data_IF_782033275673
#
_entry.id   IF_782033275673
#
_cell.length_a   1.000
_cell.length_b   1.000
_cell.length_c   1.000
_cell.angle_alpha   90.00
_cell.angle_beta   90.00
_cell.angle_gamma   90.00
#
_symmetry.space_group_name_H-M   'P 1'
#
loop_
_entity.id
_entity.type
_entity.pdbx_description
1 polymer ?
2 non-polymer ?
3 water ?
#
# COMPACT_ATOMS: atom_id res chain seq x y z
N UNK A 8 -25.44 6.66 -11.84
CA UNK A 8 -24.00 6.26 -11.83
C UNK A 8 -23.62 5.61 -10.48
N UNK A 9 -24.23 5.98 -9.34
CA UNK A 9 -23.79 5.54 -7.97
C UNK A 9 -23.59 4.02 -7.92
N UNK A 10 -24.53 3.26 -8.52
CA UNK A 10 -24.58 1.77 -8.62
C UNK A 10 -23.40 1.23 -9.45
N UNK A 11 -22.96 1.97 -10.49
CA UNK A 11 -21.81 1.59 -11.36
C UNK A 11 -20.55 2.47 -11.10
N UNK A 12 -20.29 2.96 -9.87
CA UNK A 12 -19.06 3.74 -9.51
C UNK A 12 -18.26 3.02 -8.42
N UNK A 13 -16.95 2.97 -8.62
CA UNK A 13 -15.98 2.40 -7.66
C UNK A 13 -15.71 3.46 -6.56
N UNK A 14 -15.92 3.13 -5.29
CA UNK A 14 -15.63 4.10 -4.18
C UNK A 14 -14.13 4.42 -4.07
N UNK A 15 -13.26 3.52 -4.54
CA UNK A 15 -11.79 3.64 -4.37
C UNK A 15 -11.17 4.52 -5.49
N UNK A 16 -11.67 4.48 -6.72
CA UNK A 16 -11.06 5.18 -7.88
C UNK A 16 -12.06 6.13 -8.54
N UNK A 17 -13.33 6.15 -8.10
CA UNK A 17 -14.42 6.98 -8.64
C UNK A 17 -14.66 6.72 -10.13
N UNK A 18 -14.32 5.59 -10.68
CA UNK A 18 -14.52 5.35 -12.12
C UNK A 18 -15.60 4.29 -12.22
N UNK A 19 -15.90 3.85 -13.44
CA UNK A 19 -16.94 2.83 -13.66
C UNK A 19 -16.56 1.55 -12.90
N UNK A 20 -17.54 0.88 -12.33
CA UNK A 20 -17.34 -0.49 -11.78
C UNK A 20 -18.48 -1.39 -12.25
N UNK A 21 -18.12 -2.60 -12.62
CA UNK A 21 -19.09 -3.66 -12.96
C UNK A 21 -19.84 -4.01 -11.67
N UNK A 22 -21.05 -3.52 -11.50
CA UNK A 22 -21.94 -3.91 -10.36
C UNK A 22 -21.68 -5.37 -9.88
N UNK A 23 -21.90 -6.35 -10.77
CA UNK A 23 -21.87 -7.79 -10.38
C UNK A 23 -20.47 -8.29 -9.96
N UNK A 24 -19.38 -7.72 -10.47
CA UNK A 24 -18.00 -8.14 -10.12
C UNK A 24 -17.34 -7.16 -9.11
N UNK A 25 -18.09 -6.19 -8.57
CA UNK A 25 -17.53 -5.20 -7.62
C UNK A 25 -17.96 -5.57 -6.20
N UNK A 26 -17.05 -6.08 -5.34
CA UNK A 26 -17.43 -6.43 -3.98
C UNK A 26 -17.91 -5.21 -3.17
N UNK A 27 -18.94 -5.43 -2.36
CA UNK A 27 -19.61 -4.38 -1.55
C UNK A 27 -18.84 -4.22 -0.23
N UNK A 28 -18.15 -3.10 -0.06
CA UNK A 28 -17.08 -2.87 0.96
C UNK A 28 -17.50 -3.04 2.40
N UNK A 29 -18.73 -2.64 2.69
CA UNK A 29 -19.27 -2.45 4.05
C UNK A 29 -20.04 -3.70 4.55
N UNK A 30 -19.91 -4.86 3.88
CA UNK A 30 -20.51 -6.17 4.28
C UNK A 30 -19.45 -6.94 5.02
N UNK A 31 -19.92 -7.89 5.84
CA UNK A 31 -19.11 -8.62 6.81
C UNK A 31 -18.01 -9.32 6.02
N UNK A 32 -18.36 -9.89 4.87
CA UNK A 32 -17.41 -10.68 4.06
C UNK A 32 -16.20 -9.80 3.66
N UNK A 33 -16.34 -8.48 3.62
CA UNK A 33 -15.27 -7.61 3.06
C UNK A 33 -14.65 -6.66 4.08
N UNK A 34 -14.91 -6.78 5.39
CA UNK A 34 -14.39 -5.81 6.40
C UNK A 34 -12.87 -5.76 6.30
N UNK A 35 -12.21 -6.86 5.92
CA UNK A 35 -10.73 -6.84 5.77
C UNK A 35 -10.26 -5.75 4.75
N UNK A 36 -11.02 -5.54 3.67
CA UNK A 36 -10.71 -4.55 2.61
C UNK A 36 -10.72 -3.15 3.20
N UNK A 37 -11.65 -2.79 4.10
CA UNK A 37 -11.67 -1.43 4.72
C UNK A 37 -10.40 -1.25 5.55
N UNK A 38 -10.02 -2.28 6.29
CA UNK A 38 -8.74 -2.27 7.04
C UNK A 38 -7.56 -2.20 6.08
N UNK A 39 -7.55 -2.98 4.99
CA UNK A 39 -6.43 -2.92 4.03
C UNK A 39 -6.33 -1.49 3.47
N UNK A 40 -7.48 -0.85 3.16
CA UNK A 40 -7.52 0.50 2.56
C UNK A 40 -6.93 1.48 3.60
N UNK A 41 -7.26 1.30 4.89
CA UNK A 41 -6.78 2.22 5.95
C UNK A 41 -5.29 2.05 6.13
N UNK A 42 -4.81 0.81 6.21
CA UNK A 42 -3.36 0.52 6.25
C UNK A 42 -2.62 1.18 5.08
N UNK A 43 -3.23 1.22 3.88
CA UNK A 43 -2.54 1.72 2.66
C UNK A 43 -2.53 3.25 2.67
N UNK A 44 -3.67 3.87 2.99
CA UNK A 44 -3.94 5.29 2.75
C UNK A 44 -3.94 6.09 4.05
N UNK A 45 -4.12 5.46 5.21
CA UNK A 45 -4.48 6.17 6.44
C UNK A 45 -5.92 6.58 6.54
N UNK A 46 -6.80 6.25 5.58
CA UNK A 46 -8.23 6.72 5.61
C UNK A 46 -9.10 5.53 5.99
N UNK A 47 -9.98 5.75 6.96
CA UNK A 47 -11.06 4.82 7.34
C UNK A 47 -12.28 5.14 6.49
N UNK A 48 -12.58 4.39 5.43
CA UNK A 48 -13.73 4.85 4.58
C UNK A 48 -15.03 4.52 5.28
N UNK A 49 -16.02 5.38 5.13
CA UNK A 49 -17.33 5.33 5.83
C UNK A 49 -18.46 5.06 4.85
N UNK A 50 -19.47 4.30 5.27
CA UNK A 50 -20.67 3.95 4.47
C UNK A 50 -21.71 5.05 4.56
N UNK A 51 -21.86 5.85 3.52
CA UNK A 51 -22.91 6.90 3.36
C UNK A 51 -23.75 6.55 2.14
N UNK A 52 -25.05 6.84 2.18
CA UNK A 52 -26.00 6.55 1.09
C UNK A 52 -25.65 7.27 -0.20
N UNK A 53 -25.05 8.46 -0.12
CA UNK A 53 -24.73 9.30 -1.30
C UNK A 53 -23.32 9.03 -1.85
N UNK A 54 -22.55 8.11 -1.28
CA UNK A 54 -21.22 7.69 -1.81
C UNK A 54 -21.19 6.22 -2.21
N UNK A 55 -20.48 5.86 -3.30
CA UNK A 55 -20.44 4.47 -3.75
C UNK A 55 -19.87 3.52 -2.69
N UNK A 56 -20.33 2.27 -2.74
CA UNK A 56 -20.17 1.31 -1.61
C UNK A 56 -19.54 0.02 -2.13
N UNK A 57 -18.95 0.10 -3.32
CA UNK A 57 -18.25 -1.03 -3.98
C UNK A 57 -16.87 -0.60 -4.46
N UNK A 58 -16.00 -1.59 -4.50
CA UNK A 58 -14.62 -1.57 -5.01
C UNK A 58 -14.58 -2.36 -6.31
N UNK A 59 -14.13 -1.75 -7.40
CA UNK A 59 -14.03 -2.41 -8.73
C UNK A 59 -12.94 -3.47 -8.68
N UNK A 60 -12.96 -4.31 -9.68
CA UNK A 60 -12.08 -5.47 -9.82
C UNK A 60 -10.64 -4.99 -9.89
N UNK A 61 -10.38 -3.93 -10.65
CA UNK A 61 -9.00 -3.47 -10.86
C UNK A 61 -8.45 -2.98 -9.51
N UNK A 62 -9.25 -2.21 -8.76
CA UNK A 62 -8.85 -1.70 -7.41
C UNK A 62 -8.66 -2.88 -6.44
N UNK A 63 -9.56 -3.89 -6.42
CA UNK A 63 -9.44 -5.12 -5.57
C UNK A 63 -8.09 -5.82 -5.79
N UNK A 64 -7.70 -6.04 -7.05
CA UNK A 64 -6.41 -6.69 -7.41
C UNK A 64 -5.23 -5.86 -6.89
N UNK A 65 -5.16 -4.57 -7.23
CA UNK A 65 -4.01 -3.71 -6.83
C UNK A 65 -3.92 -3.62 -5.30
N UNK A 66 -5.07 -3.53 -4.63
CA UNK A 66 -5.17 -3.47 -3.17
C UNK A 66 -4.64 -4.76 -2.54
N UNK A 67 -5.01 -5.93 -3.07
CA UNK A 67 -4.52 -7.24 -2.59
C UNK A 67 -3.00 -7.25 -2.74
N UNK A 68 -2.49 -6.89 -3.91
CA UNK A 68 -1.03 -6.82 -4.17
C UNK A 68 -0.34 -5.82 -3.21
N UNK A 69 -0.94 -4.66 -2.92
CA UNK A 69 -0.29 -3.67 -2.03
C UNK A 69 -0.19 -4.24 -0.60
N UNK A 70 -1.20 -4.98 -0.18
CA UNK A 70 -1.27 -5.56 1.18
C UNK A 70 -0.18 -6.61 1.32
N UNK A 71 -0.08 -7.50 0.33
CA UNK A 71 0.95 -8.55 0.36
C UNK A 71 2.31 -7.88 0.54
N UNK A 72 2.64 -6.88 -0.28
CA UNK A 72 3.95 -6.18 -0.16
C UNK A 72 4.11 -5.56 1.24
N UNK A 73 3.09 -4.87 1.71
CA UNK A 73 3.15 -4.27 3.07
C UNK A 73 3.56 -5.32 4.14
N UNK A 74 2.86 -6.44 4.18
CA UNK A 74 3.08 -7.52 5.16
C UNK A 74 4.46 -8.16 4.97
N UNK A 75 4.87 -8.43 3.73
CA UNK A 75 6.18 -9.03 3.44
C UNK A 75 7.26 -8.09 3.97
N UNK A 76 7.13 -6.78 3.74
CA UNK A 76 8.14 -5.79 4.16
C UNK A 76 8.29 -5.77 5.68
N UNK A 77 7.17 -5.76 6.40
CA UNK A 77 7.16 -5.78 7.89
C UNK A 77 7.85 -7.07 8.39
N UNK A 78 7.45 -8.22 7.85
CA UNK A 78 8.00 -9.54 8.24
C UNK A 78 9.48 -9.62 7.83
N UNK A 79 9.85 -9.11 6.67
CA UNK A 79 11.27 -9.12 6.23
C UNK A 79 12.12 -8.33 7.22
N UNK A 80 11.65 -7.21 7.79
CA UNK A 80 12.50 -6.43 8.74
C UNK A 80 12.75 -7.26 10.01
N UNK A 81 11.72 -7.96 10.51
CA UNK A 81 11.85 -8.89 11.66
C UNK A 81 12.91 -9.96 11.32
N UNK A 82 12.79 -10.58 10.15
CA UNK A 82 13.57 -11.79 9.78
C UNK A 82 15.04 -11.43 9.57
N UNK A 83 15.32 -10.27 8.97
CA UNK A 83 16.71 -9.75 8.89
C UNK A 83 17.30 -9.56 10.31
N UNK A 84 16.51 -9.07 11.28
CA UNK A 84 17.00 -8.75 12.66
C UNK A 84 17.36 -10.07 13.36
N UNK A 85 16.57 -11.13 13.13
CA UNK A 85 16.81 -12.49 13.69
C UNK A 85 17.95 -13.18 12.94
N UNK A 86 18.11 -12.95 11.63
CA UNK A 86 19.26 -13.43 10.83
C UNK A 86 20.63 -12.98 11.36
N UNK A 87 20.69 -11.97 12.24
CA UNK A 87 21.93 -11.46 12.88
C UNK A 87 22.30 -12.32 14.10
N UNK A 88 23.61 -12.39 14.38
CA UNK A 88 24.20 -12.78 15.70
C UNK A 88 23.89 -11.69 16.73
N UNK A 89 23.75 -12.04 18.01
CA UNK A 89 23.44 -11.11 19.13
C UNK A 89 24.38 -9.88 19.14
N UNK A 90 25.66 -10.03 18.76
CA UNK A 90 26.68 -8.94 18.82
C UNK A 90 26.39 -7.98 17.67
N UNK A 91 26.16 -8.50 16.45
CA UNK A 91 25.60 -7.72 15.30
C UNK A 91 24.31 -6.99 15.74
N UNK A 92 23.35 -7.72 16.34
CA UNK A 92 21.98 -7.23 16.65
C UNK A 92 22.04 -6.03 17.60
N UNK A 93 23.04 -5.99 18.48
CA UNK A 93 23.24 -4.90 19.48
C UNK A 93 23.17 -3.51 18.84
N UNK A 94 23.57 -3.35 17.55
CA UNK A 94 23.31 -2.17 16.68
C UNK A 94 21.87 -1.61 16.77
N UNK A 95 20.85 -2.36 16.30
CA UNK A 95 19.39 -2.01 16.39
C UNK A 95 18.84 -2.36 17.79
N UNK B 11 23.26 -8.81 -3.00
CA UNK B 11 22.62 -10.16 -3.22
C UNK B 11 21.27 -10.37 -2.49
N UNK B 12 20.95 -9.63 -1.41
CA UNK B 12 19.65 -9.73 -0.67
C UNK B 12 18.86 -8.41 -0.76
N UNK B 13 17.55 -8.55 -0.93
CA UNK B 13 16.59 -7.42 -0.96
C UNK B 13 16.22 -7.03 0.47
N UNK B 14 16.41 -5.77 0.85
CA UNK B 14 16.04 -5.23 2.20
C UNK B 14 14.51 -5.32 2.42
N UNK B 15 13.67 -5.34 1.38
CA UNK B 15 12.18 -5.19 1.49
C UNK B 15 11.52 -6.56 1.63
N UNK B 16 11.91 -7.56 0.85
CA UNK B 16 11.29 -8.93 0.96
C UNK B 16 12.29 -10.00 1.46
N UNK B 17 13.58 -9.65 1.65
CA UNK B 17 14.63 -10.50 2.28
C UNK B 17 14.96 -11.71 1.39
N UNK B 18 14.75 -11.62 0.07
CA UNK B 18 15.04 -12.73 -0.86
C UNK B 18 16.18 -12.26 -1.75
N UNK B 19 16.59 -13.09 -2.70
CA UNK B 19 17.75 -12.80 -3.58
C UNK B 19 17.43 -11.60 -4.48
N UNK B 20 18.43 -10.79 -4.81
CA UNK B 20 18.30 -9.60 -5.69
C UNK B 20 19.18 -9.74 -6.95
N UNK B 21 20.39 -9.18 -6.98
CA UNK B 21 21.37 -9.29 -8.11
C UNK B 21 22.70 -8.56 -7.82
N UNK B 22 22.67 -7.49 -7.01
CA UNK B 22 23.83 -6.61 -6.72
C UNK B 22 24.29 -5.96 -8.04
N UNK B 23 23.36 -5.63 -8.94
CA UNK B 23 23.67 -5.17 -10.32
C UNK B 23 22.43 -4.50 -10.92
N UNK B 24 21.34 -5.25 -11.09
CA UNK B 24 20.02 -4.75 -11.55
C UNK B 24 19.06 -4.51 -10.37
N UNK B 25 19.52 -4.60 -9.12
CA UNK B 25 18.77 -4.21 -7.89
C UNK B 25 19.18 -2.79 -7.48
N UNK B 26 18.27 -1.79 -7.60
CA UNK B 26 18.57 -0.43 -7.14
C UNK B 26 18.98 -0.36 -5.66
N UNK B 27 19.92 0.54 -5.36
CA UNK B 27 20.42 0.81 -3.99
C UNK B 27 19.45 1.79 -3.29
N UNK B 28 18.76 1.33 -2.25
CA UNK B 28 17.70 2.08 -1.51
C UNK B 28 18.15 3.42 -0.95
N UNK B 29 19.40 3.52 -0.51
CA UNK B 29 19.92 4.63 0.32
C UNK B 29 20.66 5.66 -0.53
N UNK B 30 20.70 5.57 -1.87
CA UNK B 30 21.53 6.44 -2.75
C UNK B 30 20.95 7.85 -2.87
N UNK B 31 20.90 8.59 -1.75
CA UNK B 31 20.52 10.04 -1.55
C UNK B 31 19.63 10.66 -2.64
N UNK B 32 18.96 9.87 -3.47
CA UNK B 32 18.18 10.33 -4.64
C UNK B 32 16.91 9.49 -4.79
N UNK B 33 16.97 8.19 -4.54
CA UNK B 33 15.78 7.29 -4.35
C UNK B 33 15.36 7.26 -2.87
N UNK B 34 15.51 8.38 -2.17
CA UNK B 34 14.81 8.65 -0.89
C UNK B 34 13.30 8.47 -1.10
N UNK B 35 12.79 8.72 -2.31
CA UNK B 35 11.42 8.36 -2.79
C UNK B 35 11.00 6.97 -2.29
N UNK B 36 11.83 5.97 -2.58
CA UNK B 36 11.62 4.54 -2.21
C UNK B 36 11.39 4.41 -0.71
N UNK B 37 12.24 5.04 0.09
CA UNK B 37 12.22 4.90 1.57
C UNK B 37 10.96 5.60 2.07
N UNK B 38 10.69 6.76 1.50
CA UNK B 38 9.44 7.53 1.76
C UNK B 38 8.21 6.67 1.46
N UNK B 39 8.18 6.07 0.28
CA UNK B 39 7.04 5.23 -0.16
C UNK B 39 6.91 4.03 0.78
N UNK B 40 8.02 3.42 1.19
CA UNK B 40 8.02 2.24 2.12
C UNK B 40 7.41 2.68 3.44
N UNK B 41 7.79 3.85 3.96
CA UNK B 41 7.27 4.26 5.28
C UNK B 41 5.77 4.54 5.16
N UNK B 42 5.36 5.24 4.11
CA UNK B 42 3.93 5.53 3.81
C UNK B 42 3.12 4.24 3.74
N UNK B 43 3.70 3.16 3.20
CA UNK B 43 2.98 1.89 3.02
C UNK B 43 2.94 1.13 4.35
N UNK B 44 4.07 1.01 5.05
CA UNK B 44 4.30 0.04 6.17
C UNK B 44 4.32 0.72 7.54
N UNK B 45 4.56 2.04 7.60
CA UNK B 45 4.88 2.74 8.85
C UNK B 45 6.26 2.39 9.38
N UNK B 46 7.20 1.91 8.54
CA UNK B 46 8.60 1.63 8.96
C UNK B 46 9.54 2.54 8.19
N UNK B 47 10.31 3.34 8.94
CA UNK B 47 11.47 4.12 8.41
C UNK B 47 12.67 3.17 8.31
N UNK B 48 13.01 2.73 7.10
CA UNK B 48 14.16 1.81 6.93
C UNK B 48 15.42 2.66 7.00
N UNK B 49 16.39 2.21 7.79
CA UNK B 49 17.64 2.94 8.15
C UNK B 49 18.78 2.17 7.49
N UNK B 50 19.81 2.86 6.97
CA UNK B 50 20.99 2.22 6.33
C UNK B 50 21.99 1.73 7.40
N UNK B 51 22.02 0.42 7.65
CA UNK B 51 22.93 -0.22 8.63
C UNK B 51 23.87 -1.13 7.86
N UNK B 52 25.13 -1.21 8.30
CA UNK B 52 26.20 -1.96 7.61
C UNK B 52 25.89 -3.45 7.58
N UNK B 53 25.23 -3.97 8.63
CA UNK B 53 24.91 -5.41 8.81
C UNK B 53 23.56 -5.81 8.21
N UNK B 54 22.86 -4.91 7.50
CA UNK B 54 21.59 -5.20 6.76
C UNK B 54 21.75 -4.89 5.28
N UNK B 55 20.99 -5.56 4.37
CA UNK B 55 20.98 -5.20 2.95
C UNK B 55 20.62 -3.72 2.68
N UNK B 56 21.15 -3.19 1.58
CA UNK B 56 20.99 -1.78 1.16
C UNK B 56 20.36 -1.72 -0.24
N UNK B 57 19.70 -2.81 -0.65
CA UNK B 57 19.16 -2.97 -2.02
C UNK B 57 17.67 -3.32 -1.96
N UNK B 58 16.97 -2.96 -3.03
CA UNK B 58 15.57 -3.39 -3.31
C UNK B 58 15.60 -4.11 -4.66
N UNK B 59 14.99 -5.28 -4.73
CA UNK B 59 14.87 -6.09 -5.97
C UNK B 59 13.90 -5.41 -6.93
N UNK B 60 14.01 -5.76 -8.20
CA UNK B 60 13.16 -5.21 -9.28
C UNK B 60 11.69 -5.50 -8.97
N UNK B 61 11.39 -6.71 -8.51
CA UNK B 61 9.99 -7.11 -8.27
C UNK B 61 9.41 -6.22 -7.16
N UNK B 62 10.15 -6.01 -6.06
CA UNK B 62 9.71 -5.15 -4.93
C UNK B 62 9.55 -3.67 -5.38
N UNK B 63 10.48 -3.12 -6.18
CA UNK B 63 10.41 -1.77 -6.80
C UNK B 63 9.09 -1.57 -7.57
N UNK B 64 8.74 -2.54 -8.43
CA UNK B 64 7.51 -2.48 -9.26
C UNK B 64 6.26 -2.50 -8.37
N UNK B 65 6.16 -3.44 -7.43
CA UNK B 65 4.93 -3.57 -6.58
C UNK B 65 4.77 -2.33 -5.69
N UNK B 66 5.89 -1.72 -5.28
CA UNK B 66 5.94 -0.52 -4.41
C UNK B 66 5.36 0.64 -5.22
N UNK B 67 5.83 0.80 -6.47
CA UNK B 67 5.37 1.87 -7.39
C UNK B 67 3.86 1.72 -7.58
N UNK B 68 3.39 0.50 -7.84
CA UNK B 68 1.93 0.20 -7.94
C UNK B 68 1.16 0.57 -6.66
N UNK B 69 1.62 0.20 -5.48
CA UNK B 69 0.88 0.46 -4.21
C UNK B 69 0.78 1.97 -3.95
N UNK B 70 1.81 2.71 -4.32
CA UNK B 70 1.84 4.18 -4.08
C UNK B 70 0.81 4.82 -4.99
N UNK B 71 0.78 4.40 -6.24
CA UNK B 71 -0.19 4.89 -7.25
C UNK B 71 -1.60 4.66 -6.71
N UNK B 72 -1.91 3.44 -6.26
CA UNK B 72 -3.25 3.15 -5.73
C UNK B 72 -3.55 4.03 -4.53
N UNK B 73 -2.61 4.15 -3.61
CA UNK B 73 -2.87 5.02 -2.42
C UNK B 73 -3.26 6.44 -2.85
N UNK B 74 -2.50 7.05 -3.74
CA UNK B 74 -2.77 8.43 -4.24
C UNK B 74 -4.12 8.50 -4.99
N UNK B 75 -4.41 7.51 -5.86
CA UNK B 75 -5.70 7.44 -6.58
C UNK B 75 -6.84 7.42 -5.55
N UNK B 76 -6.74 6.57 -4.53
CA UNK B 76 -7.78 6.38 -3.48
C UNK B 76 -8.02 7.67 -2.71
N UNK B 77 -6.96 8.34 -2.29
CA UNK B 77 -7.13 9.63 -1.51
C UNK B 77 -7.80 10.66 -2.42
N UNK B 78 -7.28 10.81 -3.65
CA UNK B 78 -7.84 11.81 -4.60
C UNK B 78 -9.29 11.48 -4.93
N UNK B 79 -9.60 10.20 -5.13
CA UNK B 79 -10.99 9.78 -5.40
C UNK B 79 -11.90 10.16 -4.23
N UNK B 80 -11.48 10.05 -2.98
CA UNK B 80 -12.42 10.45 -1.87
C UNK B 80 -12.77 11.96 -1.94
N UNK B 81 -11.81 12.81 -2.33
CA UNK B 81 -12.06 14.27 -2.49
C UNK B 81 -12.97 14.48 -3.71
N UNK B 82 -12.73 13.77 -4.81
CA UNK B 82 -13.52 13.93 -6.06
C UNK B 82 -14.98 13.55 -5.79
N UNK B 83 -15.22 12.42 -5.13
CA UNK B 83 -16.61 11.99 -4.82
C UNK B 83 -17.30 13.03 -3.91
N UNK B 84 -16.56 13.58 -2.95
CA UNK B 84 -17.07 14.61 -2.02
C UNK B 84 -17.58 15.84 -2.78
N UNK B 85 -16.89 16.26 -3.83
CA UNK B 85 -17.26 17.42 -4.68
C UNK B 85 -18.47 17.11 -5.54
N UNK B 86 -18.56 15.91 -6.11
CA UNK B 86 -19.75 15.45 -6.87
C UNK B 86 -21.09 15.68 -6.15
N UNK B 87 -21.08 15.74 -4.81
CA UNK B 87 -22.28 15.90 -3.93
C UNK B 87 -22.79 17.34 -3.90
N UNK B 88 -24.05 17.49 -3.48
CA UNK B 88 -24.67 18.78 -3.06
C UNK B 88 -24.11 19.16 -1.69
N UNK B 89 -24.05 20.46 -1.40
CA UNK B 89 -23.58 21.02 -0.09
C UNK B 89 -24.30 20.34 1.11
N UNK B 90 -25.59 19.98 0.96
CA UNK B 90 -26.43 19.33 2.01
C UNK B 90 -25.87 17.95 2.35
N UNK B 91 -25.64 17.14 1.31
CA UNK B 91 -25.09 15.76 1.44
C UNK B 91 -23.80 15.78 2.26
N UNK B 92 -23.03 16.87 2.22
CA UNK B 92 -21.73 16.99 2.94
C UNK B 92 -21.96 16.94 4.47
N UNK B 93 -21.40 15.90 5.07
CA UNK B 93 -21.63 15.49 6.47
C UNK B 93 -20.44 14.63 6.88
N UNK B 94 -19.92 14.83 8.10
CA UNK B 94 -18.96 13.93 8.77
C UNK B 94 -17.79 13.58 7.88
X LIG C 1 -11.77 1.28 -8.60
X LIG D 1 12.45 -7.65 -2.85
#
# INVERSE_FOLDING_TARGET
>A
MSKSALKHLKSTCRVCAKYASNKRSPKLFERSNTKMIDNIEALTGLRLENYGCLPDQICECCSMELASAVKLRERCIAAQRELLLGLTEEQRQGISAF
>B
MSKSALKHLKSTCRVCAKYASNKRSPKLFERSNTKMIDNIEALTGLRLENYGCLPDQICECCSMELASAVKLRERCIAAQRELLLGLTEEQRQGISAF
>C hetero
1 ZN ZN
>D hetero
1 ZN ZN
#
